data_IF_768882382128
#
_entry.id   IF_768882382128
#
_cell.length_a   1.000
_cell.length_b   1.000
_cell.length_c   1.000
_cell.angle_alpha   90.00
_cell.angle_beta   90.00
_cell.angle_gamma   90.00
#
_symmetry.space_group_name_H-M   'P 1'
#
loop_
_entity.id
_entity.type
_entity.pdbx_description
1 polymer ?
#
# COMPACT_ATOMS: atom_id res chain seq x y z
N UNK A 1 8.89 7.73 -25.73
CA UNK A 1 8.14 8.31 -25.68
C UNK A 1 7.06 8.19 -24.63
N UNK A 2 6.92 6.60 -24.97
CA UNK A 2 5.61 5.83 -24.09
C UNK A 2 6.26 5.49 -22.13
N UNK A 3 7.33 5.42 -22.21
CA UNK A 3 7.86 5.46 -20.85
C UNK A 3 7.40 6.58 -20.23
N UNK A 4 8.29 7.55 -20.53
CA UNK A 4 8.36 8.98 -20.30
C UNK A 4 6.41 9.32 -19.43
N UNK A 5 5.67 8.95 -20.15
CA UNK A 5 3.49 9.19 -20.10
C UNK A 5 3.50 8.39 -18.60
N UNK A 6 4.01 7.05 -18.33
CA UNK A 6 3.51 6.15 -17.47
C UNK A 6 4.67 6.77 -16.24
N UNK A 7 5.64 7.42 -16.07
CA UNK A 7 6.12 7.48 -15.04
C UNK A 7 6.14 8.71 -13.81
N UNK A 8 4.51 9.97 -14.94
CA UNK A 8 4.30 10.99 -14.17
C UNK A 8 5.59 12.21 -13.58
N UNK A 9 6.13 12.00 -14.60
CA UNK A 9 7.77 12.66 -14.47
C UNK A 9 7.66 13.61 -15.60
N UNK A 10 8.38 14.67 -16.04
CA UNK A 10 8.21 15.73 -17.34
C UNK A 10 9.56 14.83 -17.99
N UNK A 11 9.84 14.58 -19.19
CA UNK A 11 11.16 14.47 -20.12
C UNK A 11 12.14 14.48 -19.43
N UNK A 12 12.53 15.56 -19.03
CA UNK A 12 13.68 16.08 -18.81
C UNK A 12 13.94 15.54 -17.57
N UNK A 13 13.33 15.86 -16.56
CA UNK A 13 13.34 15.16 -15.14
C UNK A 13 13.83 13.02 -15.34
N UNK A 14 12.51 12.45 -16.41
CA UNK A 14 13.11 11.33 -16.41
C UNK A 14 14.60 10.98 -17.05
N UNK A 15 15.08 11.77 -18.22
CA UNK A 15 16.28 11.54 -18.60
C UNK A 15 17.07 12.05 -17.28
N UNK A 16 17.11 12.93 -16.59
CA UNK A 16 18.15 13.35 -15.66
C UNK A 16 18.31 12.10 -14.71
N UNK A 17 17.26 11.30 -14.54
CA UNK A 17 16.92 10.12 -13.64
C UNK A 17 18.13 9.37 -14.33
N UNK A 18 17.44 8.75 -15.79
CA UNK A 18 18.62 7.86 -16.06
C UNK A 18 20.17 7.92 -16.16
N UNK A 19 20.50 9.47 -16.46
CA UNK A 19 21.82 9.67 -16.31
C UNK A 19 22.49 9.81 -15.05
N UNK A 20 21.73 10.03 -13.90
CA UNK A 20 21.98 9.76 -12.87
C UNK A 20 22.01 8.21 -12.24
N UNK A 21 21.73 6.85 -12.92
CA UNK A 21 21.93 5.58 -13.04
C UNK A 21 20.20 4.77 -12.01
N UNK A 22 19.53 6.02 -12.35
CA UNK A 22 18.25 5.82 -11.36
C UNK A 22 17.18 5.71 -12.51
N UNK A 23 16.58 4.19 -12.63
CA UNK A 23 15.10 4.22 -13.56
C UNK A 23 13.91 4.29 -12.25
N UNK A 24 13.49 5.40 -13.83
CA UNK A 24 12.21 5.73 -12.79
C UNK A 24 10.97 5.02 -13.31
N UNK A 25 10.30 4.72 -11.97
CA UNK A 25 8.91 3.50 -12.06
C UNK A 25 7.76 4.41 -12.50
N UNK A 26 7.00 3.27 -12.75
CA UNK A 26 5.65 3.72 -13.74
C UNK A 26 4.87 4.25 -12.40
N UNK A 27 4.13 5.27 -12.96
CA UNK A 27 2.93 5.40 -11.51
C UNK A 27 2.47 4.49 -11.29
N UNK A 28 1.59 4.42 -9.93
CA UNK A 28 0.96 3.20 -9.37
C UNK A 28 -0.50 3.91 -10.05
N UNK A 29 -1.45 2.79 -10.16
CA UNK A 29 -2.58 2.94 -11.17
C UNK A 29 -3.51 3.62 -10.10
N UNK A 30 -4.53 4.63 -11.20
CA UNK A 30 -5.10 5.62 -10.60
C UNK A 30 -6.16 5.39 -9.27
N UNK A 31 -5.72 4.04 -9.22
CA UNK A 31 -7.21 3.55 -7.95
C UNK A 31 -6.31 3.17 -6.73
N UNK A 32 -5.04 3.14 -6.60
CA UNK A 32 -3.98 2.75 -5.88
C UNK A 32 -4.36 3.55 -4.34
N UNK A 33 -4.00 4.83 -4.69
CA UNK A 33 -4.38 5.54 -3.82
C UNK A 33 -5.96 5.46 -2.57
N UNK A 34 -7.00 5.22 -3.76
CA UNK A 34 -8.17 5.22 -3.59
C UNK A 34 -8.43 3.94 -2.53
N UNK A 35 -8.07 2.68 -2.69
CA UNK A 35 -7.81 1.68 -1.91
C UNK A 35 -7.02 1.85 -0.90
N UNK A 36 -5.88 2.39 -0.77
CA UNK A 36 -4.87 2.83 0.47
C UNK A 36 -5.37 3.65 1.22
N UNK A 37 -6.45 4.49 1.09
CA UNK A 37 -7.24 5.22 1.90
C UNK A 37 -8.07 4.84 2.19
N UNK A 38 -9.01 3.81 1.84
CA UNK A 38 -9.85 3.01 2.22
C UNK A 38 -9.36 1.99 3.67
N UNK A 39 -7.91 1.07 3.29
CA UNK A 39 -7.33 0.70 4.14
C UNK A 39 -6.88 1.32 5.31
N UNK A 40 -6.74 2.59 5.08
CA UNK A 40 -6.20 3.21 6.42
C UNK A 40 -7.26 4.05 7.47
N UNK A 41 -8.59 3.84 6.38
CA UNK A 41 -9.38 4.20 7.19
C UNK A 41 -10.35 2.70 8.08
N UNK A 42 -10.65 1.97 7.88
CA UNK A 42 -10.51 0.60 8.25
C UNK A 42 -9.86 0.20 9.35
N UNK A 43 -8.61 0.32 9.18
CA UNK A 43 -7.16 0.30 10.20
C UNK A 43 -7.67 1.25 11.45
N UNK A 44 -8.20 2.18 11.50
CA UNK A 44 -8.40 3.34 11.93
C UNK A 44 -9.54 3.09 13.04
N UNK A 45 -10.60 2.56 12.11
CA UNK A 45 -11.47 2.32 12.93
C UNK A 45 -11.53 0.57 13.73
N UNK A 46 -10.83 0.04 13.19
CA UNK A 46 -10.14 -1.14 14.23
C UNK A 46 -9.55 -0.87 15.20
N UNK A 47 -8.65 0.17 15.57
CA UNK A 47 -7.80 0.42 16.19
C UNK A 47 -8.77 1.40 17.46
N UNK A 48 -10.03 1.88 17.53
CA UNK A 48 -10.85 2.59 17.78
C UNK A 48 -11.76 1.75 18.48
N UNK A 49 -12.27 0.46 17.86
CA UNK A 49 -12.70 -0.60 18.46
C UNK A 49 -11.70 -1.31 19.54
N UNK A 50 -10.79 -1.39 19.07
CA UNK A 50 -9.57 -1.98 20.04
C UNK A 50 -9.57 -1.20 21.27
N UNK A 51 -9.52 0.03 21.41
CA UNK A 51 -9.43 0.94 22.10
C UNK A 51 -10.43 0.99 23.22
N UNK A 52 -11.55 0.72 22.57
CA UNK A 52 -12.90 0.84 23.34
C UNK A 52 -13.11 -0.68 24.14
N UNK A 53 -13.17 -1.19 23.62
CA UNK A 53 -12.97 -2.71 23.94
C UNK A 53 -12.08 -2.72 25.04
N UNK A 54 -10.81 -2.27 24.89
CA UNK A 54 -9.44 -2.30 26.46
C UNK A 54 -9.89 -2.14 27.19
N UNK A 55 -10.43 -0.54 27.02
CA UNK A 55 -11.14 0.20 28.06
C UNK A 55 -12.41 -0.22 28.97
N UNK A 56 -13.08 -1.17 28.32
CA UNK A 56 -14.50 -1.73 29.07
C UNK A 56 -13.92 -3.19 29.71
N UNK A 57 -12.84 -3.69 29.51
CA UNK A 57 -12.44 -4.90 29.79
C UNK A 57 -13.19 -6.26 29.48
N UNK A 58 -14.08 -6.27 28.15
CA UNK A 58 -15.35 -6.85 27.52
C UNK A 58 -14.30 -7.41 26.30
N UNK A 59 -13.27 -8.10 26.32
CA UNK A 59 -12.84 -8.53 24.86
C UNK A 59 -12.75 -10.03 24.96
N UNK A 60 -13.47 -10.62 24.24
CA UNK A 60 -12.91 -12.24 23.14
C UNK A 60 -11.99 -11.98 22.78
N UNK A 61 -10.66 -12.01 23.24
CA UNK A 61 -9.06 -11.78 23.33
C UNK A 61 -8.96 -12.40 21.92
N UNK A 62 -8.85 -14.23 21.91
CA UNK A 62 -9.14 -15.00 20.59
C UNK A 62 -9.49 -14.13 19.36
N UNK A 63 -10.63 -13.86 19.33
CA UNK A 63 -11.23 -13.44 17.81
C UNK A 63 -10.85 -12.11 17.44
N UNK A 64 -10.44 -11.35 18.36
CA UNK A 64 -9.76 -10.01 17.87
C UNK A 64 -8.35 -10.13 17.10
N UNK A 65 -7.40 -11.38 17.82
CA UNK A 65 -6.28 -11.65 17.23
C UNK A 65 -6.49 -12.27 15.80
N UNK A 66 -7.27 -13.08 15.73
CA UNK A 66 -7.68 -13.46 14.63
C UNK A 66 -8.23 -12.49 13.25
N UNK A 67 -9.02 -11.87 13.57
CA UNK A 67 -9.54 -10.43 12.71
C UNK A 67 -7.86 -9.79 12.45
N UNK A 68 -6.93 -9.50 13.44
CA UNK A 68 -5.86 -8.64 13.10
C UNK A 68 -4.81 -9.55 12.14
N UNK A 69 -4.88 -10.91 12.54
CA UNK A 69 -4.09 -11.47 11.40
C UNK A 69 -4.41 -11.85 10.37
N UNK A 70 -5.45 -11.83 9.62
CA UNK A 70 -6.80 -11.46 8.62
C UNK A 70 -6.22 -9.81 8.32
N UNK A 71 -6.08 -9.17 8.23
CA UNK A 71 -6.09 -8.10 7.84
C UNK A 71 -4.33 -8.00 7.58
N UNK A 72 -3.41 -8.38 8.37
CA UNK A 72 -1.94 -8.53 8.20
C UNK A 72 -2.16 -9.11 6.94
N UNK A 73 -2.84 -10.53 6.60
CA UNK A 73 -2.04 -11.17 5.56
C UNK A 73 -2.84 -10.43 4.01
N UNK A 74 -4.19 -9.77 4.47
CA UNK A 74 -4.17 -9.03 3.68
C UNK A 74 -3.26 -8.03 3.32
N UNK A 75 -3.12 -7.03 3.99
CA UNK A 75 -1.86 -6.16 3.45
C UNK A 75 -0.44 -6.97 2.74
N UNK A 76 -0.59 -8.07 3.45
CA UNK A 76 0.87 -8.75 2.80
C UNK A 76 0.53 -8.69 1.22
N UNK A 77 -1.02 -9.41 1.32
CA UNK A 77 -1.21 -9.60 -0.57
C UNK A 77 -1.09 -8.49 -1.17
N UNK A 78 -1.74 -7.45 -0.59
CA UNK A 78 -1.59 -6.37 -1.32
C UNK A 78 -0.45 -5.85 -1.75
N UNK A 79 0.83 -6.04 -0.73
CA UNK A 79 2.39 -5.65 -0.90
C UNK A 79 2.64 -6.33 -1.67
N UNK A 80 2.49 -7.98 -1.77
CA UNK A 80 2.90 -8.40 -2.69
C UNK A 80 2.60 -8.28 -4.41
N UNK A 81 1.52 -8.13 -4.43
CA UNK A 81 0.59 -7.57 -5.73
C UNK A 81 1.20 -6.30 -6.32
N UNK A 82 1.58 -5.29 -5.73
CA UNK A 82 2.17 -3.93 -6.37
C UNK A 82 3.50 -3.91 -6.24
N UNK A 83 4.13 -5.58 -5.52
CA UNK A 83 5.56 -4.98 -5.51
C UNK A 83 6.84 -6.35 -6.51
N UNK A 84 5.51 -7.67 -7.00
CA UNK A 84 5.51 -8.22 -8.14
C UNK A 84 5.59 -7.60 -9.19
N UNK A 85 4.67 -6.58 -9.28
CA UNK A 85 5.07 -5.52 -10.63
C UNK A 85 6.09 -4.84 -10.94
N UNK A 86 7.11 -4.92 -9.74
CA UNK A 86 8.13 -4.16 -9.54
C UNK A 86 9.74 -5.63 -10.13
N UNK A 87 9.19 -6.10 -10.06
CA UNK A 87 10.09 -7.03 -10.28
C UNK A 87 10.48 -7.96 -11.59
N UNK A 88 9.35 -7.29 -12.78
CA UNK A 88 9.67 -7.78 -13.88
C UNK A 88 10.09 -6.25 -14.79
N UNK A 89 11.32 -6.44 -14.39
CA UNK A 89 12.27 -5.67 -16.06
C UNK A 89 13.46 -5.28 -15.09
N UNK A 90 14.33 -6.24 -14.80
CA UNK A 90 15.81 -6.06 -15.24
C UNK A 90 16.10 -7.25 -15.57
#
# INVERSE_FOLDING_TARGET
MKKVGKCKCSRESYIRSLINGFSPKEAPPADYYKMLSKISRESANLNQLLVVARTKNFIDTPELRKLMEEIRATNKMLWKAFSEEYNGND
#
